data_IF_338565070890
#
_entry.id   IF_338565070890
#
_cell.length_a   1.000
_cell.length_b   1.000
_cell.length_c   1.000
_cell.angle_alpha   90.00
_cell.angle_beta   90.00
_cell.angle_gamma   90.00
#
_symmetry.space_group_name_H-M   'P 1'
#
loop_
_entity.id
_entity.type
_entity.pdbx_description
1 polymer ?
#
# COMPACT_ATOMS: atom_id res chain seq x y z
N UNK A 1 -16.12 28.59 -4.69
CA UNK A 1 -14.54 28.24 -5.00
C UNK A 1 -14.08 29.31 -4.08
N UNK A 2 -13.30 29.08 -3.35
CA UNK A 2 -12.11 30.30 -3.14
C UNK A 2 -11.04 30.43 -4.08
N UNK A 3 -10.45 31.23 -4.13
CA UNK A 3 -9.13 31.65 -5.05
C UNK A 3 -7.81 31.24 -4.52
N UNK A 4 -7.50 30.50 -5.22
CA UNK A 4 -6.47 29.79 -5.12
C UNK A 4 -5.01 30.77 -5.92
N UNK A 5 -4.54 31.13 -4.53
CA UNK A 5 -3.38 32.40 -4.26
C UNK A 5 -2.52 32.14 -5.77
N UNK A 6 -2.41 32.32 -6.50
CA UNK A 6 -1.29 31.90 -7.60
C UNK A 6 0.29 32.89 -7.07
N UNK A 7 0.31 33.16 -5.84
CA UNK A 7 1.71 33.87 -5.57
C UNK A 7 1.56 32.31 -4.23
N UNK A 8 1.66 31.39 -4.36
CA UNK A 8 1.69 29.97 -3.50
C UNK A 8 3.09 29.67 -4.22
N UNK A 9 2.17 28.82 -5.83
CA UNK A 9 2.59 28.43 -6.69
C UNK A 9 3.84 29.30 -6.87
N UNK A 10 4.63 29.67 -6.64
CA UNK A 10 5.77 30.83 -7.36
C UNK A 10 7.07 30.68 -6.38
N UNK A 11 6.81 30.01 -4.92
CA UNK A 11 7.48 30.01 -4.09
C UNK A 11 8.61 28.94 -3.80
N UNK A 12 7.39 27.56 -4.57
CA UNK A 12 7.70 26.17 -5.40
C UNK A 12 8.82 25.56 -5.93
N UNK A 13 9.30 26.90 -7.20
CA UNK A 13 10.06 26.42 -8.31
C UNK A 13 11.82 26.60 -8.00
N UNK A 14 11.94 27.41 -6.78
CA UNK A 14 13.09 27.65 -6.19
C UNK A 14 14.03 26.46 -5.30
N UNK A 15 13.16 25.65 -5.02
CA UNK A 15 13.62 24.81 -3.90
C UNK A 15 13.79 23.64 -4.45
N UNK A 16 13.20 23.22 -5.82
CA UNK A 16 14.17 22.30 -6.48
C UNK A 16 15.77 22.15 -6.96
N UNK A 17 16.15 23.25 -6.86
CA UNK A 17 17.70 23.25 -7.54
C UNK A 17 18.98 22.94 -6.34
N UNK A 18 18.66 21.94 -5.25
CA UNK A 18 19.76 21.76 -4.56
C UNK A 18 20.16 20.35 -4.18
N UNK A 19 19.47 19.68 -4.44
CA UNK A 19 19.03 18.26 -3.80
C UNK A 19 20.45 17.12 -4.78
N UNK A 20 21.11 17.80 -5.82
CA UNK A 20 21.68 16.94 -6.41
C UNK A 20 23.51 16.63 -5.92
N UNK A 21 23.81 16.93 -4.84
CA UNK A 21 25.03 16.75 -4.22
C UNK A 21 25.11 15.79 -3.33
N UNK A 22 25.82 14.46 -3.36
CA UNK A 22 26.18 13.73 -2.15
C UNK A 22 26.11 12.69 -1.80
N UNK A 23 25.90 11.53 -2.53
CA UNK A 23 26.00 10.19 -2.67
C UNK A 23 27.00 9.51 -3.16
N UNK A 24 28.04 8.59 -2.61
CA UNK A 24 29.01 8.11 -2.46
C UNK A 24 28.74 6.73 -3.83
N UNK A 25 28.92 6.60 -4.96
CA UNK A 25 28.60 5.51 -6.19
C UNK A 25 29.88 4.71 -5.17
N UNK A 26 29.38 3.77 -5.16
CA UNK A 26 30.18 2.83 -4.63
C UNK A 26 29.24 1.39 -4.92
N UNK A 27 29.35 0.28 -6.00
CA UNK A 27 28.78 -0.74 -6.03
C UNK A 27 27.71 -1.00 -6.64
N UNK A 28 27.03 0.34 -7.24
CA UNK A 28 25.75 0.69 -7.72
C UNK A 28 25.44 0.28 -9.20
N UNK A 29 26.52 -0.63 -10.01
CA UNK A 29 25.99 -0.90 -11.54
C UNK A 29 25.00 -2.41 -11.53
N UNK A 30 25.16 -3.05 -10.69
CA UNK A 30 24.32 -4.33 -10.59
C UNK A 30 22.93 -3.93 -10.14
N UNK A 31 22.55 -3.20 -9.09
CA UNK A 31 21.05 -3.00 -8.78
C UNK A 31 20.51 -1.51 -9.66
N UNK A 32 20.68 -0.75 -10.47
CA UNK A 32 20.66 -0.02 -10.84
C UNK A 32 20.03 -0.64 -12.18
N UNK A 33 20.95 -1.81 -13.01
CA UNK A 33 20.49 -2.57 -14.10
C UNK A 33 19.06 -3.70 -13.73
N UNK A 34 19.23 -3.92 -12.64
CA UNK A 34 17.70 -4.68 -12.15
C UNK A 34 16.81 -3.68 -12.19
N UNK A 35 17.05 -2.47 -11.52
CA UNK A 35 16.15 -1.88 -11.39
C UNK A 35 15.17 -1.19 -12.63
N UNK A 36 16.12 -0.59 -13.78
CA UNK A 36 15.55 -0.33 -14.52
C UNK A 36 15.14 -1.41 -15.28
N UNK A 37 15.44 -2.40 -15.61
CA UNK A 37 14.40 -3.42 -16.21
C UNK A 37 13.11 -4.11 -15.88
N UNK A 38 12.89 -4.38 -14.10
CA UNK A 38 11.66 -4.50 -13.47
C UNK A 38 11.05 -3.43 -13.42
N UNK A 39 9.65 -4.03 -13.16
CA UNK A 39 8.34 -3.31 -13.08
C UNK A 39 8.43 -3.05 -11.16
N UNK A 40 8.62 -2.03 -10.82
CA UNK A 40 8.66 -1.12 -9.39
C UNK A 40 7.33 -0.65 -9.04
N UNK A 41 7.26 -1.35 -8.21
CA UNK A 41 5.62 -0.99 -7.54
C UNK A 41 5.66 -0.58 -5.69
N UNK A 42 5.30 0.44 -5.50
CA UNK A 42 4.87 0.87 -4.11
C UNK A 42 3.48 0.18 -4.27
N UNK A 43 2.96 -0.97 -3.32
CA UNK A 43 1.70 -2.20 -3.27
C UNK A 43 0.76 -1.37 -2.18
N UNK A 44 1.23 -0.11 -1.41
CA UNK A 44 0.40 0.66 -1.15
C UNK A 44 0.83 2.09 -0.54
N UNK A 45 0.37 3.37 -0.92
CA UNK A 45 0.96 5.10 -0.90
C UNK A 45 -0.64 5.39 -1.74
N UNK A 46 -0.40 6.19 -1.03
CA UNK A 46 -1.55 7.88 -1.02
C UNK A 46 -1.16 8.93 -1.58
N UNK A 47 -1.77 10.00 -2.09
CA UNK A 47 -1.57 10.97 -2.96
C UNK A 47 -1.98 12.12 -1.75
N UNK A 48 -0.97 13.38 -1.23
CA UNK A 48 -1.40 14.38 -0.71
C UNK A 48 -1.52 15.52 -1.83
N UNK A 49 -2.33 16.51 -1.72
CA UNK A 49 -2.22 17.80 -2.48
C UNK A 49 -1.88 18.11 -4.04
N UNK A 50 -0.27 17.42 -4.15
CA UNK A 50 0.06 17.67 -5.77
C UNK A 50 1.04 16.44 -5.70
N UNK A 51 0.96 15.47 -6.82
CA UNK A 51 1.67 14.46 -7.16
C UNK A 51 1.87 14.51 -8.49
N UNK A 52 2.93 14.44 -8.66
CA UNK A 52 3.51 14.56 -10.29
C UNK A 52 4.11 13.07 -10.38
N UNK A 53 3.39 12.67 -11.50
CA UNK A 53 3.48 11.73 -12.18
C UNK A 53 5.02 11.57 -12.60
N UNK A 54 5.68 12.23 -13.40
CA UNK A 54 7.06 12.27 -13.98
C UNK A 54 7.83 12.06 -12.83
N UNK A 55 7.95 12.91 -11.84
CA UNK A 55 8.99 12.57 -10.81
C UNK A 55 9.04 11.41 -10.06
N UNK A 56 7.89 10.20 -10.17
CA UNK A 56 7.51 9.18 -10.28
C UNK A 56 8.72 8.14 -11.04
N UNK A 57 8.30 8.66 -12.55
CA UNK A 57 8.85 8.17 -13.33
C UNK A 57 10.11 7.99 -13.21
N UNK A 58 10.56 9.31 -13.12
CA UNK A 58 11.99 9.85 -13.22
C UNK A 58 12.61 9.19 -11.90
N UNK A 59 12.13 8.98 -10.83
CA UNK A 59 12.64 8.49 -9.83
C UNK A 59 12.53 6.31 -10.34
N UNK A 60 12.54 6.30 -11.10
CA UNK A 60 12.01 4.56 -11.40
C UNK A 60 10.50 3.76 -11.34
N UNK A 61 9.76 4.57 -10.32
CA UNK A 61 8.71 3.89 -9.98
C UNK A 61 7.81 3.49 -11.47
N UNK A 62 7.49 2.68 -11.58
CA UNK A 62 6.49 2.08 -12.32
C UNK A 62 4.89 2.41 -12.18
N UNK A 63 4.31 2.23 -11.05
CA UNK A 63 3.00 2.41 -10.46
C UNK A 63 3.05 2.27 -9.01
N UNK A 64 2.00 2.31 -8.67
CA UNK A 64 1.46 2.32 -7.33
C UNK A 64 -0.04 1.65 -7.39
N UNK A 65 0.32 1.23 -5.95
CA UNK A 65 -1.16 0.24 -5.23
C UNK A 65 -2.19 2.10 -4.55
N UNK A 66 -2.80 2.84 -4.78
CA UNK A 66 -3.26 4.31 -4.89
C UNK A 66 -4.65 4.21 -4.02
N UNK A 67 -4.32 4.45 -2.61
CA UNK A 67 -6.01 4.41 -1.68
C UNK A 67 -6.65 5.69 -2.15
N UNK A 68 -7.92 5.48 -2.06
CA UNK A 68 -8.82 6.49 -2.32
C UNK A 68 -8.74 7.14 -1.22
N UNK A 69 -8.19 8.70 -1.78
CA UNK A 69 -8.41 9.89 -0.83
C UNK A 69 -9.89 10.24 -0.64
N UNK A 70 -10.39 9.55 0.44
CA UNK A 70 -11.59 9.96 1.17
C UNK A 70 -11.45 10.56 2.47
N UNK A 71 -11.90 11.80 2.95
CA UNK A 71 -12.11 12.40 3.86
C UNK A 71 -12.90 12.15 4.92
N UNK A 72 -14.06 10.64 4.62
CA UNK A 72 -14.66 9.86 5.21
C UNK A 72 -15.30 9.13 4.30
N UNK A 73 -15.04 8.04 4.64
CA UNK A 73 -15.18 6.71 4.21
C UNK A 73 -16.22 6.09 3.96
N UNK A 74 -17.00 6.88 2.96
CA UNK A 74 -18.56 6.30 2.72
C UNK A 74 -18.69 6.37 1.04
N UNK A 75 -19.91 5.66 0.58
CA UNK A 75 -20.37 5.58 -0.35
C UNK A 75 -20.02 6.41 -1.65
N UNK A 76 -21.09 7.78 -1.29
CA UNK A 76 -20.61 8.99 -1.80
C UNK A 76 -19.16 9.33 -2.22
N UNK A 77 -18.68 9.65 -0.98
CA UNK A 77 -17.15 10.39 -1.63
C UNK A 77 -16.25 9.36 -2.22
N UNK A 78 -16.09 7.67 -2.22
CA UNK A 78 -15.49 6.83 -2.60
C UNK A 78 -15.82 7.16 -4.55
N UNK A 79 -17.34 6.75 -4.44
CA UNK A 79 -18.05 7.18 -5.85
C UNK A 79 -17.41 8.80 -6.59
N UNK A 80 -17.39 9.82 -5.50
CA UNK A 80 -17.03 11.22 -6.14
C UNK A 80 -15.37 10.62 -6.70
N UNK A 81 -14.66 10.53 -5.89
CA UNK A 81 -13.13 10.14 -6.08
C UNK A 81 -12.70 8.99 -7.43
N UNK A 82 -13.51 7.91 -7.46
CA UNK A 82 -13.20 7.34 -8.76
C UNK A 82 -13.53 8.04 -9.53
N UNK A 83 -14.78 8.71 -9.97
CA UNK A 83 -15.12 9.38 -11.11
C UNK A 83 -13.93 11.12 -11.26
N UNK A 84 -13.72 11.41 -10.09
CA UNK A 84 -12.37 12.19 -10.35
C UNK A 84 -10.99 11.51 -11.13
N UNK A 85 -10.83 10.17 -10.98
CA UNK A 85 -9.29 9.57 -11.64
C UNK A 85 -9.83 8.70 -12.60
N UNK A 86 -11.33 8.18 -13.02
CA UNK A 86 -11.58 8.21 -14.54
C UNK A 86 -11.39 9.60 -15.47
N UNK A 87 -11.68 10.52 -14.79
CA UNK A 87 -11.43 11.76 -15.62
C UNK A 87 -10.24 12.13 -16.17
N UNK A 88 -9.20 11.18 -15.19
CA UNK A 88 -7.81 11.96 -14.91
C UNK A 88 -6.70 11.11 -15.87
N UNK A 89 -7.57 9.87 -16.24
CA UNK A 89 -7.38 8.92 -17.00
C UNK A 89 -7.58 8.96 -18.24
N UNK A 90 -9.13 9.85 -18.63
CA UNK A 90 -9.42 10.00 -19.70
C UNK A 90 -9.31 11.33 -20.48
N UNK A 91 -8.62 12.16 -19.91
CA UNK A 91 -7.69 13.08 -20.16
C UNK A 91 -6.50 12.52 -21.65
N UNK A 92 -6.72 13.50 -22.66
CA UNK A 92 -5.73 13.58 -24.14
C UNK A 92 -4.36 12.75 -23.82
N UNK A 93 -3.82 13.85 -22.80
CA UNK A 93 -2.04 13.73 -22.22
C UNK A 93 -2.47 13.29 -21.08
N UNK A 94 -3.06 12.01 -20.61
CA UNK A 94 -2.87 11.69 -19.30
C UNK A 94 -1.45 11.11 -19.03
N UNK A 95 -0.56 11.61 -17.87
CA UNK A 95 0.23 10.83 -17.92
C UNK A 95 0.28 9.58 -17.10
N UNK A 96 -1.09 9.24 -16.37
CA UNK A 96 -1.75 7.91 -15.25
C UNK A 96 -1.86 7.19 -16.84
N UNK A 97 -1.99 6.05 -16.16
CA UNK A 97 -2.22 4.81 -16.38
C UNK A 97 -3.52 3.51 -15.91
N UNK A 98 -4.43 3.80 -16.11
CA UNK A 98 -5.31 2.65 -15.09
C UNK A 98 -5.25 1.44 -15.53
N UNK A 99 -4.60 0.74 -13.94
CA UNK A 99 -4.51 -0.70 -14.42
C UNK A 99 -6.18 -1.42 -13.51
N UNK A 100 -6.43 -2.23 -14.67
CA UNK A 100 -7.59 -3.21 -14.58
C UNK A 100 -6.81 -4.61 -14.59
N UNK A 101 -5.86 -5.09 -14.93
CA UNK A 101 -5.52 -6.47 -14.91
C UNK A 101 -3.72 -6.70 -15.12
N UNK A 102 -3.19 -7.66 -15.07
CA UNK A 102 -1.89 -7.82 -14.48
C UNK A 102 -0.89 -7.67 -16.07
N UNK A 103 -1.50 -7.39 -16.84
CA UNK A 103 -0.65 -6.91 -18.72
C UNK A 103 -0.48 -5.50 -18.53
N UNK A 104 -1.35 -4.34 -17.89
CA UNK A 104 -1.16 -2.89 -18.00
C UNK A 104 -0.04 -2.11 -17.15
N UNK A 105 0.74 -3.05 -16.05
CA UNK A 105 1.82 -2.63 -15.68
C UNK A 105 2.91 -2.62 -16.92
N UNK A 106 2.82 -3.50 -17.74
CA UNK A 106 3.86 -3.41 -18.61
C UNK A 106 3.50 -2.73 -19.75
N UNK A 107 2.01 -2.55 -19.78
CA UNK A 107 1.24 -1.36 -20.90
C UNK A 107 1.68 0.19 -20.78
N UNK A 108 1.91 0.34 -19.07
CA UNK A 108 1.89 1.53 -18.84
C UNK A 108 3.18 1.95 -18.68
N UNK A 109 4.39 1.17 -18.79
CA UNK A 109 5.77 1.15 -18.66
C UNK A 109 6.09 1.60 -19.77
N UNK A 110 5.87 0.51 -20.95
CA UNK A 110 5.87 0.52 -22.21
C UNK A 110 5.49 2.23 -23.23
N UNK A 111 4.62 2.72 -22.12
CA UNK A 111 3.85 4.27 -22.53
C UNK A 111 4.26 4.85 -22.22
N UNK A 112 5.48 4.68 -21.01
CA UNK A 112 6.04 5.79 -20.15
C UNK A 112 4.80 6.83 -19.27
N UNK A 113 3.92 6.13 -19.34
CA UNK A 113 2.54 6.34 -18.23
C UNK A 113 2.74 5.90 -16.60
N UNK A 114 2.54 6.78 -15.62
CA UNK A 114 2.53 5.76 -14.54
C UNK A 114 1.35 5.01 -14.17
N UNK A 115 1.88 4.00 -13.50
CA UNK A 115 0.56 2.86 -13.66
C UNK A 115 -0.49 3.01 -12.00
N UNK A 116 -1.42 3.34 -11.91
CA UNK A 116 -2.00 3.43 -10.92
C UNK A 116 -3.22 1.97 -10.84
N UNK A 117 -2.99 1.29 -9.52
CA UNK A 117 -4.11 0.93 -9.43
C UNK A 117 -4.61 1.47 -7.82
N UNK A 118 -6.31 1.79 -8.26
CA UNK A 118 -7.04 2.29 -7.63
C UNK A 118 -7.33 1.24 -6.08
N UNK A 119 -7.74 1.71 -4.93
CA UNK A 119 -7.07 0.86 -3.56
C UNK A 119 -8.20 1.48 -2.84
N UNK A 120 -9.25 0.85 -1.93
CA UNK A 120 -9.39 1.45 -0.69
C UNK A 120 -9.32 0.51 0.46
N UNK A 121 -8.68 1.52 1.26
CA UNK A 121 -7.86 0.67 2.58
C UNK A 121 -9.06 0.17 3.92
N UNK A 122 -10.65 0.71 3.65
CA UNK A 122 -11.74 0.27 4.40
C UNK A 122 -13.06 -0.06 3.74
N UNK A 123 -13.74 -1.46 3.43
CA UNK A 123 -15.10 -1.62 2.90
C UNK A 123 -15.73 -0.74 3.45
N UNK A 124 -15.79 0.22 4.60
CA UNK A 124 -16.89 0.88 4.64
C UNK A 124 -17.51 1.65 3.79
N UNK A 125 -16.75 2.10 2.37
CA UNK A 125 -17.45 2.48 1.57
C UNK A 125 -18.32 1.82 0.57
N UNK A 126 -18.99 0.66 1.09
CA UNK A 126 -20.02 -0.03 1.11
C UNK A 126 -20.99 0.28 1.78
N UNK A 127 -20.94 1.19 2.35
CA UNK A 127 -22.23 1.75 3.73
C UNK A 127 -22.51 1.13 4.46
N UNK A 128 -23.18 1.24 5.67
CA UNK A 128 -23.55 0.91 7.13
C UNK A 128 -23.68 -0.45 6.72
N UNK A 129 -23.00 -1.35 7.44
CA UNK A 129 -23.86 -2.92 7.40
C UNK A 129 -25.47 -2.71 8.10
N UNK A 130 -26.13 -3.25 6.79
CA UNK A 130 -27.64 -2.94 7.31
C UNK A 130 -28.01 -4.50 7.26
N UNK A 131 -27.83 -4.65 8.62
CA UNK A 131 -28.58 -5.90 9.09
C UNK A 131 -29.46 -6.82 8.56
N UNK A 132 -30.35 -6.11 7.47
CA UNK A 132 -31.31 -6.63 6.92
C UNK A 132 -31.29 -6.55 5.43
N UNK A 133 -30.17 -6.26 4.30
CA UNK A 133 -30.44 -5.64 3.57
C UNK A 133 -28.89 -6.17 2.81
N UNK A 134 -28.91 -7.31 2.92
CA UNK A 134 -27.23 -7.45 2.18
C UNK A 134 -26.96 -7.40 0.86
N UNK A 135 -27.96 -7.41 0.49
CA UNK A 135 -27.61 -7.26 -1.55
C UNK A 135 -27.31 -6.00 -2.05
N UNK A 136 -27.48 -4.64 -1.33
CA UNK A 136 -27.22 -3.20 -1.50
C UNK A 136 -25.91 -3.13 -1.60
N UNK A 137 -25.12 -3.65 -0.17
CA UNK A 137 -23.87 -4.06 0.19
C UNK A 137 -22.59 -4.69 -1.44
N UNK A 138 -23.15 -5.84 -1.91
CA UNK A 138 -22.82 -6.23 -2.58
C UNK A 138 -23.00 -5.93 -4.11
N UNK A 139 -23.94 -4.80 -4.14
CA UNK A 139 -23.82 -4.54 -6.01
C UNK A 139 -22.98 -3.41 -5.51
N UNK A 140 -22.98 -2.24 -4.38
CA UNK A 140 -21.61 -1.42 -4.53
C UNK A 140 -20.82 -1.77 -5.14
N UNK A 141 -20.25 -2.88 -4.72
CA UNK A 141 -19.17 -4.07 -5.29
C UNK A 141 -18.60 -3.69 -6.83
N UNK A 142 -20.10 -3.87 -7.44
CA UNK A 142 -19.98 -4.58 -9.12
C UNK A 142 -19.39 -2.88 -9.53
N UNK A 143 -20.58 -1.64 -9.09
CA UNK A 143 -20.41 -0.20 -9.37
C UNK A 143 -19.02 -0.01 -8.84
N UNK A 144 -18.30 0.16 -8.31
CA UNK A 144 -17.36 0.08 -7.78
C UNK A 144 -15.76 0.02 -8.81
N UNK A 145 -16.21 -1.63 -9.14
CA UNK A 145 -15.20 -2.56 -9.84
C UNK A 145 -15.52 -1.83 -11.26
N UNK A 146 -16.63 -1.74 -11.52
CA UNK A 146 -16.92 -1.24 -13.19
C UNK A 146 -16.41 0.99 -13.26
N UNK A 147 -15.90 1.22 -12.02
CA UNK A 147 -15.31 2.32 -12.16
C UNK A 147 -13.33 2.29 -11.67
N UNK A 148 -13.30 1.04 -11.50
CA UNK A 148 -12.01 0.55 -12.30
C UNK A 148 -11.11 0.34 -10.58
N UNK A 149 -11.81 0.55 -9.51
CA UNK A 149 -11.27 -0.47 -7.94
C UNK A 149 -11.14 -1.54 -8.15
N UNK A 150 -9.98 -1.96 -8.26
CA UNK A 150 -9.48 -3.53 -8.27
C UNK A 150 -8.99 -3.85 -6.53
N UNK A 151 -8.48 -2.83 -5.69
CA UNK A 151 -8.11 -4.28 -4.55
C UNK A 151 -9.13 -2.99 -3.52
N UNK A 152 -9.60 -4.01 -2.94
CA UNK A 152 -10.00 -3.82 -1.61
C UNK A 152 -9.65 -4.10 -0.08
N UNK A 153 -9.67 -3.03 0.60
CA UNK A 153 -9.25 -3.78 2.40
C UNK A 153 -10.86 -4.17 2.66
N UNK A 154 -10.85 -5.48 3.52
CA UNK A 154 -12.13 -5.64 4.01
C UNK A 154 -12.04 -4.97 5.51
N UNK A 155 -11.51 -4.65 6.18
CA UNK A 155 -11.14 -3.79 7.58
C UNK A 155 -10.15 -2.29 7.91
N UNK A 156 -10.49 -1.80 8.34
CA UNK A 156 -9.48 -0.85 8.85
C UNK A 156 -9.15 -1.19 10.10
N UNK A 157 -8.63 -0.30 10.70
CA UNK A 157 -8.54 -0.29 12.44
C UNK A 157 -9.16 -0.85 13.05
N UNK A 158 -10.34 -1.03 13.24
CA UNK A 158 -11.45 -1.47 13.95
C UNK A 158 -12.61 -2.34 13.31
N UNK A 159 -13.42 -2.87 13.63
CA UNK A 159 -14.87 -3.51 13.14
C UNK A 159 -15.45 -2.75 12.69
N UNK A 160 -15.61 -3.34 10.78
CA UNK A 160 -16.74 -2.03 9.92
C UNK A 160 -18.11 -3.27 9.81
N UNK A 161 -18.29 -4.14 10.42
CA UNK A 161 -19.59 -5.02 10.14
C UNK A 161 -18.71 -6.21 9.01
N UNK A 162 -17.55 -6.36 8.39
CA UNK A 162 -17.18 -7.34 7.78
C UNK A 162 -16.55 -8.18 8.46
N UNK A 163 -15.92 -7.37 9.09
CA UNK A 163 -14.94 -7.92 10.52
C UNK A 163 -13.88 -7.27 11.32
N UNK A 164 -13.10 -8.23 11.99
CA UNK A 164 -12.61 -7.31 13.19
C UNK A 164 -11.18 -6.88 12.88
N UNK A 165 -10.93 -5.43 13.40
CA UNK A 165 -9.58 -4.87 12.78
C UNK A 165 -8.55 -5.13 14.06
N UNK A 166 -7.20 -4.75 13.23
CA UNK A 166 -6.55 -4.69 14.37
C UNK A 166 -6.33 -4.77 15.58
N UNK A 167 -6.90 -3.25 15.51
CA UNK A 167 -7.01 -2.55 17.25
C UNK A 167 -8.18 -2.90 18.03
N UNK A 168 -8.82 -3.68 17.76
CA UNK A 168 -10.69 -4.32 18.13
C UNK A 168 -9.49 -5.24 19.66
N UNK A 169 -10.48 -4.69 20.95
CA UNK A 169 -10.09 -5.53 21.83
C UNK A 169 -10.20 -6.94 22.01
N UNK A 170 -11.39 -7.23 20.70
CA UNK A 170 -12.17 -9.01 20.25
C UNK A 170 -11.57 -9.39 19.02
N UNK A 171 -10.92 -10.22 18.91
CA UNK A 171 -11.04 -10.63 17.64
C UNK A 171 -12.30 -11.79 17.19
N UNK A 172 -12.71 -11.52 16.56
CA UNK A 172 -13.99 -12.37 16.19
C UNK A 172 -13.68 -12.92 14.98
N UNK A 173 -13.14 -12.02 14.02
CA UNK A 173 -12.71 -12.84 12.70
C UNK A 173 -13.61 -12.10 11.74
N UNK A 174 -14.00 -12.66 10.61
CA UNK A 174 -14.54 -12.48 9.39
C UNK A 174 -16.33 -12.60 9.25
N UNK A 175 -17.23 -11.34 9.45
CA UNK A 175 -18.56 -11.93 9.68
C UNK A 175 -18.96 -12.57 8.71
N UNK A 176 -20.29 -12.60 8.52
CA UNK A 176 -21.02 -13.12 7.84
C UNK A 176 -21.21 -12.68 5.88
N UNK A 177 -21.15 -10.95 6.40
CA UNK A 177 -21.30 -10.64 5.36
C UNK A 177 -20.14 -10.50 4.66
N UNK A 178 -19.05 -10.19 5.66
CA UNK A 178 -17.65 -10.26 5.11
C UNK A 178 -16.96 -11.32 4.54
N UNK A 179 -17.92 -12.80 4.70
CA UNK A 179 -17.41 -13.94 3.81
C UNK A 179 -18.49 -13.83 2.82
N UNK A 180 -19.28 -13.06 2.16
CA UNK A 180 -20.11 -12.89 1.23
C UNK A 180 -19.38 -11.63 0.67
N UNK A 181 -18.75 -10.75 1.10
CA UNK A 181 -17.93 -9.72 0.30
C UNK A 181 -16.30 -10.76 -0.45
N UNK A 182 -15.71 -11.71 0.10
CA UNK A 182 -14.92 -12.29 -0.12
C UNK A 182 -15.49 -12.55 -1.54
N UNK A 183 -16.47 -13.65 -1.40
CA UNK A 183 -16.90 -14.15 -2.51
C UNK A 183 -17.47 -13.45 -3.52
N UNK A 184 -17.59 -12.35 -3.42
CA UNK A 184 -18.05 -11.42 -4.50
C UNK A 184 -16.95 -10.65 -5.22
N UNK A 185 -16.01 -10.01 -4.37
CA UNK A 185 -14.31 -9.48 -4.71
C UNK A 185 -14.27 -10.90 -5.70
N UNK A 186 -14.25 -12.31 -5.68
CA UNK A 186 -13.40 -13.24 -6.17
C UNK A 186 -13.83 -13.52 -7.47
N UNK A 187 -15.40 -13.36 -7.63
CA UNK A 187 -16.14 -13.10 -8.71
C UNK A 187 -16.13 -12.15 -10.02
N UNK A 188 -15.62 -10.94 -8.84
CA UNK A 188 -15.78 -9.55 -9.66
C UNK A 188 -14.30 -9.56 -10.37
N UNK A 189 -12.91 -10.01 -9.70
CA UNK A 189 -12.11 -9.95 -10.25
C UNK A 189 -11.14 -8.98 -9.40
N UNK A 190 -11.70 -8.84 -7.86
CA UNK A 190 -11.02 -7.85 -7.36
C UNK A 190 -9.86 -8.07 -6.00
N UNK A 191 -8.57 -8.08 -6.00
CA UNK A 191 -7.70 -8.18 -5.11
C UNK A 191 -8.21 -7.86 -3.70
N UNK A 192 -8.18 -8.59 -2.88
CA UNK A 192 -8.48 -8.87 -1.07
C UNK A 192 -7.62 -8.27 -0.84
N UNK A 193 -7.48 -6.97 0.22
CA UNK A 193 -6.12 -6.87 0.91
C UNK A 193 -6.96 -7.09 2.20
N UNK A 194 -5.58 -7.36 3.20
CA UNK A 194 -6.69 -7.84 5.02
C UNK A 194 -5.38 -6.91 5.33
N UNK A 195 -4.15 -5.90 5.36
CA UNK A 195 -3.18 -4.91 5.90
C UNK A 195 -3.64 -4.82 7.34
N UNK A 196 -4.51 -4.33 7.42
CA UNK A 196 -5.34 -3.57 8.69
C UNK A 196 -6.06 -4.85 9.27
N UNK A 197 -6.64 -5.85 8.74
CA UNK A 197 -7.20 -6.86 9.69
C UNK A 197 -6.77 -7.63 10.58
N UNK A 198 -7.88 -7.97 11.88
CA UNK A 198 -7.43 -8.77 12.68
C UNK A 198 -6.68 -10.19 12.41
N UNK A 199 -5.39 -10.82 13.08
CA UNK A 199 -5.35 -12.14 12.98
C UNK A 199 -6.07 -12.77 11.87
N UNK A 200 -7.26 -13.19 13.14
CA UNK A 200 -8.44 -13.97 12.79
C UNK A 200 -9.22 -13.83 11.75
N UNK A 201 -9.36 -12.18 11.53
CA UNK A 201 -10.47 -12.36 10.04
C UNK A 201 -9.46 -12.37 8.79
N UNK A 202 -8.27 -12.16 8.86
CA UNK A 202 -6.49 -12.41 7.99
C UNK A 202 -7.09 -13.79 7.91
N UNK A 203 -7.03 -14.32 8.25
CA UNK A 203 -6.74 -16.47 8.30
C UNK A 203 -8.28 -16.49 7.81
N UNK A 204 -9.45 -15.96 8.33
CA UNK A 204 -10.83 -16.80 7.36
C UNK A 204 -10.81 -16.15 6.03
N UNK A 205 -10.56 -14.84 5.95
CA UNK A 205 -10.26 -14.14 4.55
C UNK A 205 -9.51 -15.32 3.42
N UNK A 206 -8.22 -15.61 4.20
CA UNK A 206 -7.20 -16.88 3.23
C UNK A 206 -8.07 -18.03 2.74
N UNK A 207 -8.58 -18.61 3.66
CA UNK A 207 -9.58 -19.86 3.93
C UNK A 207 -10.29 -19.37 2.99
N UNK A 208 -11.18 -18.52 3.08
CA UNK A 208 -13.06 -18.15 2.20
C UNK A 208 -12.62 -17.93 0.80
N UNK A 209 -11.16 -17.25 0.71
CA UNK A 209 -11.13 -17.26 -0.87
C UNK A 209 -10.56 -17.93 -2.08
N UNK A 210 -11.26 -17.74 -2.85
CA UNK A 210 -11.00 -18.86 -3.86
C UNK A 210 -9.71 -18.61 -4.80
N UNK A 211 -9.18 -17.21 -4.53
CA UNK A 211 -8.26 -16.48 -5.07
C UNK A 211 -6.86 -16.32 -4.37
N UNK A 212 -5.78 -16.05 -4.31
CA UNK A 212 -4.75 -15.18 -4.01
C UNK A 212 -5.25 -14.12 -3.57
N UNK A 213 -5.10 -13.96 -2.13
CA UNK A 213 -5.07 -12.88 -1.39
C UNK A 213 -4.06 -11.56 -0.97
N UNK A 214 -3.85 -10.57 -0.30
CA UNK A 214 -2.47 -9.59 -0.25
C UNK A 214 -2.71 -9.28 0.98
N UNK A 215 -1.67 -8.98 2.00
CA UNK A 215 -1.34 -8.13 2.54
C UNK A 215 -0.47 -6.87 2.07
N UNK A 216 -0.99 -5.94 1.66
CA UNK A 216 -0.32 -5.27 0.65
C UNK A 216 0.98 -3.91 1.35
N UNK A 217 0.47 -3.87 2.86
CA UNK A 217 1.42 -3.77 4.00
C UNK A 217 1.09 -4.06 5.12
N UNK A 218 2.31 -4.45 5.68
CA UNK A 218 2.45 -4.76 7.01
C UNK A 218 3.66 -5.49 7.51
N UNK A 219 4.14 -4.94 8.88
CA UNK A 219 5.77 -5.72 9.23
C UNK A 219 5.13 -7.43 9.74
N UNK A 220 6.08 -8.05 10.51
CA UNK A 220 6.53 -9.38 11.09
C UNK A 220 5.88 -9.33 12.63
N UNK A 221 5.05 -9.80 13.14
CA UNK A 221 5.21 -9.55 14.44
C UNK A 221 6.27 -10.38 15.14
N UNK A 222 6.79 -11.42 14.62
CA UNK A 222 7.59 -11.76 15.41
C UNK A 222 8.34 -11.17 15.94
N UNK A 223 9.38 -9.99 14.74
CA UNK A 223 10.33 -9.26 14.90
C UNK A 223 9.74 -7.85 15.47
N UNK A 224 8.60 -7.37 15.39
CA UNK A 224 8.19 -5.99 16.54
C UNK A 224 6.47 -6.51 16.94
N UNK A 225 6.53 -6.93 17.74
CA UNK A 225 5.19 -7.76 19.11
C UNK A 225 3.49 -6.63 18.38
N UNK A 226 3.77 -5.81 17.71
CA UNK A 226 2.49 -5.06 17.54
C UNK A 226 1.24 -5.87 16.66
N UNK A 227 -0.01 -5.90 17.30
CA UNK A 227 -1.23 -6.36 16.29
C UNK A 227 -1.37 -5.66 14.90
N UNK A 228 -0.72 -4.76 14.60
CA UNK A 228 -0.42 -4.20 13.16
C UNK A 228 0.38 -4.83 12.16
N UNK A 229 1.11 -5.81 12.99
CA UNK A 229 1.97 -7.12 12.10
C UNK A 229 1.21 -7.78 12.50
N UNK A 230 1.66 -8.77 10.68
CA UNK A 230 1.40 -10.33 10.82
C UNK A 230 2.03 -11.15 11.11
N UNK A 231 1.62 -12.58 12.43
CA UNK A 231 2.18 -13.47 12.78
C UNK A 231 2.69 -14.67 11.60
N UNK A 232 3.62 -15.09 12.16
CA UNK A 232 4.49 -16.46 11.23
C UNK A 232 3.36 -17.42 10.76
N UNK A 233 2.05 -17.47 11.93
CA UNK A 233 0.86 -18.31 11.09
C UNK A 233 -0.06 -17.52 9.94
N UNK A 234 -0.06 -16.41 10.11
CA UNK A 234 -0.42 -15.53 9.06
C UNK A 234 0.43 -15.61 7.52
N UNK A 235 2.00 -15.17 7.91
CA UNK A 235 2.67 -15.75 6.57
C UNK A 235 2.49 -16.53 6.09
N UNK A 236 2.82 -17.66 6.49
CA UNK A 236 2.88 -19.23 6.28
C UNK A 236 1.09 -19.17 5.70
N UNK A 237 0.16 -19.05 6.04
CA UNK A 237 -1.01 -19.30 4.93
C UNK A 237 -1.53 -18.62 3.95
N UNK A 238 -0.73 -16.93 4.47
CA UNK A 238 -0.28 -16.01 2.90
C UNK A 238 0.23 -17.15 1.60
N UNK A 239 1.66 -17.50 2.26
CA UNK A 239 2.40 -18.12 1.17
C UNK A 239 1.65 -19.77 0.79
N UNK A 240 1.27 -20.24 1.55
CA UNK A 240 0.45 -21.81 0.96
C UNK A 240 -0.98 -21.05 0.02
N UNK A 241 -1.23 -20.02 -0.07
CA UNK A 241 -2.67 -19.59 -0.69
C UNK A 241 -2.23 -19.09 -1.88
N UNK A 242 -0.75 -18.55 -2.09
CA UNK A 242 0.19 -18.33 -3.31
C UNK A 242 -0.09 -16.26 -2.95
N UNK A 243 -0.66 -16.04 -1.98
CA UNK A 243 -0.50 -14.54 -1.62
C UNK A 243 0.78 -13.94 -1.94
N UNK A 244 0.53 -12.47 -1.29
CA UNK A 244 1.61 -11.47 -1.29
C UNK A 244 1.31 -11.02 -0.12
N UNK A 245 2.83 -10.53 0.72
CA UNK A 245 3.07 -9.25 1.62
C UNK A 245 3.79 -8.39 1.36
N UNK A 246 3.63 -7.19 1.11
CA UNK A 246 4.21 -5.59 1.37
C UNK A 246 4.77 -5.58 2.74
N UNK A 247 5.72 -5.55 2.69
CA UNK A 247 6.73 -4.91 4.07
C UNK A 247 6.73 -3.26 4.00
N UNK A 248 6.15 -2.42 5.10
CA UNK A 248 5.56 -1.13 4.88
C UNK A 248 7.28 -0.26 5.99
N UNK A 249 6.85 0.82 5.66
CA UNK A 249 7.79 2.05 6.12
C UNK A 249 7.29 2.57 7.27
N UNK A 250 6.52 1.90 8.37
CA UNK A 250 6.12 2.73 9.17
C UNK A 250 7.09 2.74 10.58
N UNK A 251 8.17 3.49 11.33
CA UNK A 251 8.97 3.05 11.90
C UNK A 251 8.61 2.57 13.34
N UNK A 252 7.16 3.14 13.78
CA UNK A 252 6.47 2.60 14.81
C UNK A 252 5.63 1.50 15.29
N UNK A 253 5.62 0.83 14.09
CA UNK A 253 5.45 -0.79 13.80
C UNK A 253 6.62 -1.82 13.59
N UNK A 254 7.93 -1.10 13.01
CA UNK A 254 8.67 -1.74 12.92
C UNK A 254 9.99 -1.96 13.84
N UNK A 255 9.77 -1.25 14.94
CA UNK A 255 10.93 -1.12 16.30
C UNK A 255 10.89 -0.42 17.14
N UNK A 256 11.47 -0.56 18.64
CA UNK A 256 11.48 0.09 19.45
C UNK A 256 12.33 1.32 19.42
N UNK A 257 13.16 1.48 18.35
CA UNK A 257 13.95 2.56 18.45
C UNK A 257 12.56 3.89 18.00
N UNK A 258 13.96 5.23 18.10
CA UNK A 258 13.35 6.15 18.03
C UNK A 258 13.20 6.35 16.23
N UNK A 259 14.16 5.70 15.99
CA UNK A 259 14.27 5.77 14.23
C UNK A 259 14.29 4.27 13.67
N UNK A 260 13.85 3.86 12.36
CA UNK A 260 13.79 2.91 11.59
C UNK A 260 14.89 3.09 10.69
N UNK A 261 15.56 2.56 9.68
CA UNK A 261 16.28 2.76 8.41
C UNK A 261 15.85 1.43 7.30
N UNK A 262 16.58 1.81 6.06
CA UNK A 262 15.91 0.60 4.99
C UNK A 262 16.73 -0.61 5.75
N UNK A 263 17.51 -0.87 6.54
CA UNK A 263 18.07 -2.53 7.27
C UNK A 263 17.13 -2.47 7.84
N UNK A 264 16.43 -1.88 8.80
CA UNK A 264 15.13 -2.52 9.61
C UNK A 264 13.63 -3.33 8.75
N UNK A 265 13.58 -2.46 7.54
CA UNK A 265 12.79 -2.75 6.64
C UNK A 265 13.22 -4.12 6.28
N UNK A 266 14.74 -4.46 5.66
CA UNK A 266 15.30 -5.55 4.84
C UNK A 266 15.45 -6.88 6.25
N UNK A 267 15.16 -6.40 7.81
CA UNK A 267 15.38 -7.53 8.56
C UNK A 267 13.69 -8.00 8.13
N UNK A 268 12.41 -7.54 8.76
CA UNK A 268 11.39 -7.57 8.37
C UNK A 268 11.21 -8.43 7.07
N UNK A 269 11.90 -8.31 5.89
CA UNK A 269 11.69 -8.69 4.30
C UNK A 269 12.31 -9.94 4.60
N UNK A 270 13.74 -10.27 5.20
CA UNK A 270 14.31 -11.63 5.27
C UNK A 270 13.61 -12.36 6.21
N UNK A 271 12.74 -11.94 7.18
CA UNK A 271 12.10 -12.90 7.89
C UNK A 271 10.89 -13.02 7.18
N UNK A 272 9.81 -12.34 6.30
CA UNK A 272 8.90 -13.06 5.79
C UNK A 272 9.46 -13.85 4.87
N UNK A 273 10.35 -13.79 3.91
CA UNK A 273 11.48 -14.98 2.88
C UNK A 273 11.37 -15.74 3.85
N UNK A 274 11.91 -15.89 4.73
CA UNK A 274 12.32 -16.88 6.20
C UNK A 274 10.95 -18.25 6.19
N UNK A 275 9.90 -17.09 6.61
CA UNK A 275 8.83 -17.89 6.54
C UNK A 275 7.58 -18.17 5.81
N UNK A 276 7.90 -17.82 4.78
CA UNK A 276 6.54 -17.63 3.33
C UNK A 276 7.44 -18.04 2.32
N UNK A 277 8.87 -17.49 1.80
CA UNK A 277 9.42 -17.77 0.94
C UNK A 277 9.77 -16.53 0.05
N UNK A 278 10.21 -16.63 -1.09
CA UNK A 278 10.57 -15.18 -1.73
C UNK A 278 9.25 -14.64 -2.60
N UNK A 279 9.05 -15.97 -3.06
CA UNK A 279 7.31 -15.43 -4.01
C UNK A 279 6.58 -14.58 -3.45
N UNK A 280 6.63 -14.36 -1.61
CA UNK A 280 5.26 -14.15 -0.98
C UNK A 280 5.55 -12.59 -0.89
N UNK A 281 7.05 -12.06 -1.00
CA UNK A 281 7.56 -10.72 -0.02
C UNK A 281 7.89 -9.57 -1.62
N UNK A 282 6.64 -8.48 -1.05
CA UNK A 282 7.09 -7.04 -1.69
C UNK A 282 7.60 -6.09 -0.70
N UNK A 283 7.23 -4.82 -1.51
CA UNK A 283 7.60 -3.66 -0.54
C UNK A 283 5.75 -2.71 -0.24
N UNK A 284 5.24 -2.30 0.25
CA UNK A 284 3.95 -1.14 0.20
C UNK A 284 4.45 -0.32 0.71
N UNK A 285 4.44 1.46 1.19
CA UNK A 285 5.50 2.06 1.75
C UNK A 285 4.38 2.65 3.05
N UNK A 286 3.04 2.86 2.55
CA UNK A 286 2.32 3.16 3.25
C UNK A 286 2.39 4.60 3.94
N UNK A 287 3.21 5.13 2.89
CA UNK A 287 3.62 6.66 2.16
C UNK A 287 3.27 7.22 1.17
N UNK A 288 3.42 8.70 1.03
CA UNK A 288 3.36 9.66 -0.25
C UNK A 288 4.15 9.16 -0.92
N UNK A 289 3.51 8.88 -2.16
CA UNK A 289 4.55 8.27 -3.69
C UNK A 289 5.60 9.50 -3.84
N UNK A 290 5.85 10.75 -3.91
CA UNK A 290 6.84 10.86 -3.93
C UNK A 290 7.77 11.25 -2.43
N UNK A 291 7.14 10.85 -1.05
CA UNK A 291 7.44 11.03 0.23
C UNK A 291 7.25 12.97 0.40
N UNK A 292 7.18 12.92 1.74
CA UNK A 292 6.39 14.00 2.57
C UNK A 292 7.90 14.68 2.85
N UNK A 293 7.57 15.90 2.09
CA UNK A 293 8.42 16.63 2.14
C UNK A 293 8.74 18.02 3.23
N UNK A 294 7.65 17.60 4.34
CA UNK A 294 7.68 18.11 5.87
C UNK A 294 8.83 17.54 6.54
N UNK A 295 9.51 18.77 7.60
CA UNK A 295 10.15 17.86 8.67
C UNK A 295 9.74 17.08 9.59
N UNK A 296 10.08 16.16 9.93
CA UNK A 296 10.08 15.26 10.79
C UNK A 296 9.01 15.49 12.30
N UNK A 297 9.20 16.56 12.54
CA UNK A 297 8.64 16.99 14.08
C UNK A 297 6.64 17.06 13.57
N UNK A 298 6.37 17.90 12.21
CA UNK A 298 5.58 18.50 11.92
C UNK A 298 4.70 16.68 11.37
N UNK A 299 5.25 16.16 10.64
CA UNK A 299 4.94 14.20 10.76
C UNK A 299 4.52 13.56 11.79
N UNK A 300 5.06 13.53 12.63
CA UNK A 300 4.82 13.00 14.31
C UNK A 300 3.84 13.69 14.87
N UNK A 301 3.61 15.34 14.94
CA UNK A 301 2.36 15.93 15.33
C UNK A 301 1.20 15.45 14.25
N UNK A 302 1.17 15.41 12.82
CA UNK A 302 -0.25 15.24 12.04
C UNK A 302 -0.22 13.60 12.71
N UNK A 303 0.49 12.66 12.55
CA UNK A 303 0.32 10.89 13.02
C UNK A 303 0.07 11.23 14.76
N UNK A 304 0.14 11.79 15.38
CA UNK A 304 -0.05 11.68 16.54
C UNK A 304 -1.63 12.27 16.59
N UNK A 305 -1.68 13.40 16.13
CA UNK A 305 -3.43 14.07 15.75
C UNK A 305 -4.07 12.54 15.20
N UNK A 306 -3.90 12.44 14.33
CA UNK A 306 -4.27 11.26 13.07
C UNK A 306 -4.71 9.90 14.31
N UNK A 307 -3.77 9.58 14.87
CA UNK A 307 -3.71 8.46 15.96
C UNK A 307 -5.37 8.76 16.92
N UNK A 308 -4.90 9.99 17.31
CA UNK A 308 -5.52 10.14 18.55
C UNK A 308 -7.36 10.89 17.85
N UNK A 309 -7.15 10.85 17.00
CA UNK A 309 -8.94 11.32 16.15
C UNK A 309 -9.40 9.93 15.78
N UNK A 310 -8.51 8.67 15.70
CA UNK A 310 -8.92 7.55 15.06
C UNK A 310 -9.49 6.45 16.58
N UNK A 311 -9.29 6.78 17.61
CA UNK A 311 -9.53 6.19 18.90
C UNK A 311 -8.70 4.59 19.04
N UNK A 312 -7.81 4.61 18.16
CA UNK A 312 -7.82 3.23 17.87
C UNK A 312 -6.09 2.60 18.20
N UNK A 313 -5.39 3.91 18.93
CA UNK A 313 -4.04 3.26 18.85
C UNK A 313 -3.61 2.61 20.34
N UNK A 314 -3.39 1.35 20.56
CA UNK A 314 -3.06 0.37 21.48
C UNK A 314 -1.80 0.86 21.98
N UNK A 315 -1.64 1.99 23.57
CA UNK A 315 -0.64 1.94 23.51
C UNK A 315 -0.60 3.60 24.07
N UNK A 316 -0.95 4.12 23.51
CA UNK A 316 -1.37 5.86 24.15
C UNK A 316 -0.25 6.76 24.12
N UNK A 317 1.40 6.17 24.27
CA UNK A 317 2.84 6.65 24.08
C UNK A 317 2.64 7.90 23.16
N UNK A 318 3.36 8.69 23.48
CA UNK A 318 3.92 9.69 22.45
C UNK A 318 4.76 9.49 21.45
N UNK A 319 4.49 9.59 20.17
CA UNK A 319 5.15 8.80 18.88
C UNK A 319 6.95 9.30 18.92
N UNK A 320 7.95 9.03 19.56
CA UNK A 320 9.12 9.53 19.87
C UNK A 320 10.04 9.04 18.53
N UNK A 321 10.20 10.25 17.94
CA UNK A 321 11.05 9.80 16.07
C UNK A 321 10.34 9.83 15.58
N UNK A 322 10.85 9.34 14.20
CA UNK A 322 10.83 9.19 12.77
C UNK A 322 9.26 8.35 12.52
N UNK A 323 8.28 8.95 11.86
CA UNK A 323 7.15 8.29 11.61
C UNK A 323 7.74 6.88 10.35
N UNK A 324 8.52 7.13 9.41
CA UNK A 324 8.90 6.72 8.74
C UNK A 324 10.86 6.45 8.67
N UNK A 325 11.43 5.51 7.84
CA UNK A 325 12.65 5.16 8.29
C UNK A 325 13.59 6.22 6.78
N UNK A 326 14.35 7.29 7.64
CA UNK A 326 14.67 8.40 6.87
C UNK A 326 14.86 8.39 5.95
N UNK A 327 15.82 7.45 5.23
CA UNK A 327 16.89 7.02 4.41
C UNK A 327 15.70 6.85 2.91
N UNK A 328 14.28 6.19 2.83
CA UNK A 328 13.22 5.91 2.58
C UNK A 328 12.09 6.87 2.57
N UNK A 329 12.28 7.61 2.97
CA UNK A 329 11.11 9.02 2.93
C UNK A 329 11.07 9.56 1.24
N UNK A 330 11.81 9.40 0.58
CA UNK A 330 11.90 9.88 -0.79
C UNK A 330 11.34 8.76 -1.77
N UNK A 331 10.89 9.27 -3.46
CA UNK A 331 10.80 8.87 -4.00
C UNK A 331 11.24 7.67 -4.52
N UNK A 332 12.91 8.01 -4.35
CA UNK A 332 13.57 6.86 -4.41
C UNK A 332 14.18 5.34 -3.92
N UNK A 333 13.24 5.48 -3.10
CA UNK A 333 12.93 4.41 -1.69
C UNK A 333 12.71 3.36 -2.59
N UNK A 334 12.44 2.44 -3.52
CA UNK A 334 12.51 1.49 -3.98
C UNK A 334 13.86 1.37 -4.44
N UNK A 335 14.85 1.90 -5.07
CA UNK A 335 16.11 1.73 -5.45
C UNK A 335 16.54 1.87 -4.37
N UNK A 336 16.71 2.75 -3.36
CA UNK A 336 17.57 2.57 -2.13
C UNK A 336 17.49 1.14 -0.85
N UNK A 337 16.27 0.30 -1.29
CA UNK A 337 15.37 -0.81 -1.08
C UNK A 337 16.17 -1.52 -1.80
N UNK A 338 16.45 -1.89 -3.39
CA UNK A 338 16.98 -2.72 -4.16
C UNK A 338 18.35 -2.79 -3.41
N UNK A 339 19.04 -1.58 -3.61
CA UNK A 339 20.21 -1.37 -3.34
C UNK A 339 20.99 -2.57 -1.41
N UNK A 340 19.89 -2.20 -1.00
CA UNK A 340 20.09 -2.96 0.70
C UNK A 340 19.87 -4.28 0.26
N UNK A 341 19.21 -4.45 -0.35
CA UNK A 341 18.43 -5.92 -0.58
C UNK A 341 20.10 -6.59 -1.05
N UNK A 342 20.64 -6.28 -2.16
CA UNK A 342 21.46 -6.15 -3.13
C UNK A 342 22.87 -6.41 -2.13
N UNK A 343 23.65 -5.39 -0.64
CA UNK A 343 24.34 -5.65 0.16
C UNK A 343 24.03 -7.15 1.05
N UNK A 344 22.50 -7.13 0.95
CA UNK A 344 22.57 -8.57 1.69
C UNK A 344 22.37 -9.98 1.15
N UNK A 345 22.86 -9.31 -0.24
CA UNK A 345 23.41 -10.88 -1.35
C UNK A 345 21.96 -11.53 -1.53
N UNK A 346 20.75 -10.82 -2.01
CA UNK A 346 19.77 -11.26 -2.79
C UNK A 346 20.02 -11.15 -4.34
N UNK A 347 20.13 -12.51 -5.07
CA UNK A 347 20.33 -12.53 -6.10
C UNK A 347 19.39 -11.15 -6.98
N UNK A 348 19.69 -11.15 -7.87
CA UNK A 348 18.95 -9.91 -8.99
C UNK A 348 17.28 -10.51 -9.32
N UNK A 349 17.16 -11.72 -9.57
CA UNK A 349 15.76 -12.41 -9.87
C UNK A 349 14.75 -12.37 -8.22
N UNK A 350 15.23 -12.33 -7.34
CA UNK A 350 14.81 -11.99 -5.97
C UNK A 350 14.48 -10.41 -5.59
N UNK A 351 15.34 -9.48 -5.92
CA UNK A 351 15.32 -8.12 -5.86
C UNK A 351 14.59 -7.86 -7.04
N UNK A 352 13.94 -8.14 -8.48
CA UNK A 352 12.92 -8.09 -8.96
C UNK A 352 11.33 -8.84 -9.02
N UNK A 353 11.59 -9.51 -7.68
CA UNK A 353 10.22 -10.61 -7.60
C UNK A 353 9.75 -9.52 -5.99
N UNK A 354 10.83 -8.90 -5.51
CA UNK A 354 10.61 -7.96 -4.18
C UNK A 354 10.23 -6.68 -4.72
N UNK A 355 10.59 -6.04 -5.86
CA UNK A 355 10.75 -5.08 -6.78
C UNK A 355 9.11 -4.71 -6.92
N UNK A 356 8.16 -5.79 -7.31
CA UNK A 356 6.99 -6.02 -7.93
C UNK A 356 6.80 -7.11 -8.64
N UNK A 357 7.61 -8.15 -9.25
CA UNK A 357 6.91 -9.27 -10.04
C UNK A 357 6.33 -10.12 -9.02
N UNK A 358 6.47 -9.99 -7.89
CA UNK A 358 5.56 -10.89 -6.58
C UNK A 358 4.21 -10.35 -6.61
N UNK A 359 3.99 -9.17 -6.54
CA UNK A 359 2.68 -8.73 -7.04
C UNK A 359 2.00 -8.88 -7.91
N UNK A 360 2.78 -8.45 -9.02
CA UNK A 360 2.12 -8.88 -10.54
C UNK A 360 1.65 -10.55 -10.70
N UNK A 361 2.40 -11.22 -10.14
CA UNK A 361 1.89 -12.07 -10.09
C UNK A 361 0.34 -12.44 -9.41
N UNK A 362 0.35 -12.00 -8.25
CA UNK A 362 -0.56 -11.90 -7.16
C UNK A 362 -2.35 -11.34 -8.19
N UNK A 363 -1.70 -9.83 -8.56
CA UNK A 363 -2.94 -9.07 -9.10
C UNK A 363 -3.53 -9.48 -9.84
N UNK A 364 -3.08 -10.39 -11.13
CA UNK A 364 -3.07 -10.84 -12.10
C UNK A 364 -3.54 -12.30 -12.19
N UNK A 365 -3.58 -12.97 -10.86
CA UNK A 365 -3.97 -14.19 -10.54
C UNK A 365 -5.48 -14.17 -9.81
N UNK A 366 -5.71 -12.79 -9.14
CA UNK A 366 -6.94 -11.79 -8.85
C UNK A 366 -7.79 -11.64 -9.50
N UNK A 367 -7.26 -10.27 -10.45
CA UNK A 367 -8.24 -10.08 -11.26
C UNK A 367 -8.41 -10.16 -12.46
N UNK A 368 -7.40 -11.21 -13.24
CA UNK A 368 -7.85 -11.52 -14.62
C UNK A 368 -8.66 -13.13 -14.40
#
# INVERSE_FOLDING_TARGET
MPDIDRRALLKWTAALGSYAAGFGRGTAAASDAVYARSIVLDTLSFEYATFDPHAALQAGLTGVVLDLRTEVRDMPNAIAELDRWQEAFAAADSPFYCVLEGADFARAKQLNRFAIVLNSQDASILGPPMAANGPENLQALAVFHSKGLRVLQLTYTSNNGLGTGYADAYDAGLARLGMEVVQEMNRLGMLIDTSHCSEKTTLDAISRSSRPIAVTHAGCYSLFPDKRNKSDKVIRALAAKGGYMGIYNMTMWMTSRARSSVETIVDHIDHAVKIGGIDLVGFGSDHEVLGDPRPQPEKVESMQEFVTRNKGWPGGEPMNGHVTASDLDGADRLHVLADALGRRRYSDAAIEKILGANFLRVFGAACD
#
